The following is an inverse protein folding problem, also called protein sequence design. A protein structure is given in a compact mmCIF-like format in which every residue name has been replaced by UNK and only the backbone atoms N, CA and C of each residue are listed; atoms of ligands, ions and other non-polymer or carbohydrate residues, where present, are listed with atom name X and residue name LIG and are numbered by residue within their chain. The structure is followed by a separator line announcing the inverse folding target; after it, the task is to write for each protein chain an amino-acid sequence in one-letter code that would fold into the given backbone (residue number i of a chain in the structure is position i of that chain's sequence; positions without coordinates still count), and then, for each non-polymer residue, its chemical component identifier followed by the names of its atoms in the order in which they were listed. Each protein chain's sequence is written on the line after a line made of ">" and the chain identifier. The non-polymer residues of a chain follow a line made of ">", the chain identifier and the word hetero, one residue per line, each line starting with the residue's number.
data_IF_838067634026
#
_entry.id   IF_838067634026
#
_cell.length_a   1.000
_cell.length_b   1.000
_cell.length_c   1.000
_cell.angle_alpha   90.00
_cell.angle_beta   90.00
_cell.angle_gamma   90.00
#
_symmetry.space_group_name_H-M   'P 1'
#
loop_
_entity.id
_entity.type
_entity.pdbx_description
1 polymer ?
#
# COMPACT_ATOMS: atom_id res chain seq x y z
N UNK A 1 6.68 -5.86 12.45
CA UNK A 1 6.48 -6.92 11.65
C UNK A 1 6.13 -8.03 11.16
N UNK A 2 5.46 -8.33 12.22
CA UNK A 2 4.32 -9.44 11.95
C UNK A 2 3.24 -9.24 11.44
N UNK A 3 2.66 -7.76 11.12
CA UNK A 3 1.24 -7.63 10.93
C UNK A 3 1.99 -7.22 9.03
N UNK A 4 3.21 -7.12 8.69
CA UNK A 4 3.22 -6.86 6.96
C UNK A 4 3.74 -8.42 6.69
N UNK A 5 4.26 -9.24 7.61
CA UNK A 5 4.47 -10.73 6.81
C UNK A 5 3.33 -11.35 6.65
N UNK A 6 2.03 -11.26 7.63
CA UNK A 6 0.65 -11.46 7.71
C UNK A 6 0.01 -10.84 6.14
N UNK A 7 0.23 -9.56 5.64
CA UNK A 7 -0.49 -8.86 4.74
C UNK A 7 0.37 -9.81 3.52
N UNK A 8 1.91 -9.26 3.35
CA UNK A 8 2.64 -10.01 2.22
C UNK A 8 1.98 -11.48 1.76
N UNK A 9 2.03 -13.02 2.77
CA UNK A 9 1.69 -13.89 2.42
C UNK A 9 -0.02 -13.82 1.92
N UNK A 10 -0.99 -13.71 2.92
CA UNK A 10 -2.49 -13.46 2.60
C UNK A 10 -2.73 -12.88 1.07
N UNK A 11 -2.09 -11.74 0.87
CA UNK A 11 -2.13 -10.99 -0.50
C UNK A 11 -2.26 -11.51 -1.61
N UNK A 12 -1.06 -12.41 -1.71
CA UNK A 12 0.11 -13.52 -2.31
C UNK A 12 -0.86 -14.83 -2.62
N UNK A 13 -1.64 -15.29 -1.54
CA UNK A 13 -2.55 -16.53 -1.76
C UNK A 13 -3.91 -16.21 -2.29
N UNK A 14 -4.87 -14.75 -1.98
CA UNK A 14 -5.97 -14.63 -2.76
C UNK A 14 -5.50 -14.32 -4.02
N UNK A 15 -4.76 -13.51 -4.86
CA UNK A 15 -3.98 -13.23 -6.00
C UNK A 15 -4.15 -14.35 -6.49
N UNK A 16 -3.19 -15.47 -6.26
CA UNK A 16 -3.17 -17.09 -6.79
C UNK A 16 -4.61 -17.13 -7.21
N UNK A 17 -5.88 -17.10 -6.72
CA UNK A 17 -7.05 -17.52 -7.18
C UNK A 17 -7.75 -16.40 -7.94
N UNK A 18 -7.42 -15.03 -7.76
CA UNK A 18 -8.06 -14.11 -8.08
C UNK A 18 -7.70 -13.02 -9.80
N UNK A 19 -6.37 -13.73 -9.28
CA UNK A 19 -5.75 -12.41 -10.27
C UNK A 19 -5.95 -12.74 -11.29
N UNK A 20 -5.37 -12.07 -11.97
CA UNK A 20 -5.61 -11.61 -13.82
C UNK A 20 -4.30 -11.80 -14.33
N UNK A 21 -3.27 -11.48 -13.68
CA UNK A 21 -1.45 -11.63 -14.21
C UNK A 21 -0.76 -12.26 -13.73
N UNK A 22 0.06 -12.65 -14.42
CA UNK A 22 1.17 -13.49 -14.15
C UNK A 22 2.23 -13.48 -13.29
N UNK A 23 2.68 -12.25 -13.74
CA UNK A 23 3.79 -11.12 -13.50
C UNK A 23 3.59 -10.48 -12.17
N UNK A 24 2.36 -9.98 -11.79
CA UNK A 24 1.92 -8.87 -11.21
C UNK A 24 2.28 -9.57 -9.72
N UNK A 25 3.03 -9.10 -8.93
CA UNK A 25 3.55 -9.94 -7.58
C UNK A 25 2.68 -8.78 -6.37
N UNK A 26 1.81 -9.40 -5.99
CA UNK A 26 1.12 -8.46 -4.27
C UNK A 26 1.67 -8.31 -2.96
N UNK A 27 1.86 -7.49 -2.45
CA UNK A 27 2.44 -7.18 -0.76
C UNK A 27 2.31 -5.93 -0.65
N UNK A 28 2.69 -5.52 0.85
CA UNK A 28 2.52 -4.51 1.81
C UNK A 28 4.00 -3.59 0.99
N UNK A 29 3.50 -2.40 0.10
CA UNK A 29 4.32 -1.45 -0.12
C UNK A 29 4.94 -0.53 0.62
N UNK A 30 6.10 0.13 0.48
CA UNK A 30 6.27 1.62 1.38
C UNK A 30 5.37 2.72 1.45
N UNK A 31 4.42 2.73 0.62
CA UNK A 31 3.94 3.73 0.56
C UNK A 31 2.23 3.14 1.06
N UNK A 32 2.13 2.21 1.02
CA UNK A 32 1.14 1.79 1.84
C UNK A 32 1.26 1.62 3.19
N UNK A 33 2.39 1.60 3.58
CA UNK A 33 2.71 1.51 5.27
C UNK A 33 2.69 2.98 5.35
N UNK A 34 3.42 3.61 5.17
CA UNK A 34 3.30 4.87 5.44
C UNK A 34 1.72 5.66 5.41
N UNK A 35 0.90 5.46 4.57
CA UNK A 35 -0.19 6.14 4.57
C UNK A 35 -1.37 5.18 5.36
N UNK A 36 -1.21 4.13 5.63
CA UNK A 36 -1.44 3.54 7.11
C UNK A 36 -0.81 3.46 8.00
N UNK A 37 -0.10 4.36 8.01
CA UNK A 37 0.50 4.61 9.21
C UNK A 37 0.26 6.34 9.66
N UNK A 38 -0.34 7.24 8.90
CA UNK A 38 -0.51 8.69 9.23
C UNK A 38 -1.80 8.32 9.64
N UNK A 39 -3.09 7.04 9.54
CA UNK A 39 -4.19 6.82 10.34
C UNK A 39 -4.59 6.52 11.01
N UNK A 40 -3.72 5.14 11.28
CA UNK A 40 -3.52 4.49 12.45
C UNK A 40 -3.22 4.68 13.88
N UNK A 41 -2.57 5.43 13.59
CA UNK A 41 -1.84 6.68 14.66
C UNK A 41 -1.18 5.34 16.05
N UNK A 42 -0.73 4.28 15.74
CA UNK A 42 -0.33 3.67 16.82
C UNK A 42 -1.41 2.33 17.33
N UNK A 43 -2.52 2.37 16.43
CA UNK A 43 -3.72 1.55 16.90
C UNK A 43 -4.51 0.42 16.28
N UNK A 44 -3.64 -1.24 16.65
CA UNK A 44 -4.02 -1.92 15.54
C UNK A 44 -5.19 -2.12 15.32
N UNK A 45 -6.32 -1.90 15.79
CA UNK A 45 -7.52 -2.22 15.32
C UNK A 45 -7.96 -1.00 14.36
N UNK A 46 -7.36 0.31 14.19
CA UNK A 46 -7.91 0.88 13.38
C UNK A 46 -7.59 0.51 11.96
N UNK A 47 -6.22 -0.08 12.15
CA UNK A 47 -5.21 -0.64 10.58
C UNK A 47 -6.39 -1.91 9.98
N UNK A 48 -6.72 -2.40 11.36
CA UNK A 48 -7.94 -3.62 10.51
C UNK A 48 -8.80 -3.13 10.20
N UNK A 49 -9.97 -2.29 10.98
CA UNK A 49 -11.17 -1.19 10.28
C UNK A 49 -10.50 -0.87 8.71
N UNK A 50 -9.17 0.10 8.63
CA UNK A 50 -8.82 0.72 7.74
C UNK A 50 -9.08 -0.63 6.18
N UNK A 51 -8.01 -1.65 6.64
CA UNK A 51 -7.84 -2.61 5.54
C UNK A 51 -9.41 -2.95 5.24
N UNK A 52 -10.32 -3.34 6.25
CA UNK A 52 -11.60 -3.75 6.09
C UNK A 52 -12.30 -2.80 5.01
N UNK A 53 -12.54 -1.14 5.25
CA UNK A 53 -13.28 -0.82 4.66
C UNK A 53 -12.44 -0.59 2.85
N UNK A 54 -11.33 -0.04 2.82
CA UNK A 54 -10.24 -0.43 1.74
C UNK A 54 -10.56 -1.54 0.52
N UNK A 55 -10.94 -2.33 1.43
CA UNK A 55 -11.29 -4.10 0.81
C UNK A 55 -13.10 -3.61 0.13
N UNK A 56 -13.75 -3.51 1.03
CA UNK A 56 -15.88 -3.20 0.90
C UNK A 56 -15.32 -2.03 -0.66
N UNK A 57 -14.90 -1.08 -0.32
CA UNK A 57 -14.85 0.27 -1.66
C UNK A 57 -14.24 -0.42 -2.75
N UNK A 58 -12.44 -1.32 -2.56
CA UNK A 58 -12.24 -2.40 -3.56
C UNK A 58 -13.14 -2.90 -4.53
N UNK A 59 -14.48 -3.94 -3.75
CA UNK A 59 -14.87 -4.96 -3.81
C UNK A 59 -16.21 -4.38 -4.78
N UNK A 60 -16.40 -2.97 -3.87
CA UNK A 60 -17.63 -2.46 -4.87
C UNK A 60 -17.28 -1.93 -6.32
N UNK A 61 -15.76 -1.63 -6.20
CA UNK A 61 -15.38 -0.75 -7.69
C UNK A 61 -15.27 -2.00 -8.51
N UNK A 62 -15.20 -2.95 -8.26
CA UNK A 62 -14.84 -4.49 -8.99
C UNK A 62 -15.79 -4.89 -9.40
N UNK A 63 -17.20 -4.85 -8.59
CA UNK A 63 -18.50 -5.35 -9.10
C UNK A 63 -18.95 -4.23 -10.04
N UNK A 64 -18.92 -2.77 -9.26
CA UNK A 64 -19.32 -1.85 -10.98
C UNK A 64 -18.38 -1.78 -12.44
N UNK A 65 -17.49 -2.57 -12.12
CA UNK A 65 -16.76 -2.42 -13.25
C UNK A 65 -15.85 -1.05 -13.33
N UNK A 66 -16.03 -0.76 -12.28
CA UNK A 66 -15.40 1.12 -12.26
C UNK A 66 -13.58 1.10 -12.99
N UNK A 67 -12.92 0.16 -13.90
CA UNK A 67 -11.59 0.16 -13.65
C UNK A 67 -11.33 1.49 -14.73
N UNK A 68 -12.61 1.58 -15.56
CA UNK A 68 -12.21 2.53 -16.38
C UNK A 68 -11.80 4.53 -15.92
N UNK A 69 -12.00 4.61 -14.30
CA UNK A 69 -11.43 5.57 -13.66
C UNK A 69 -10.05 5.47 -13.80
N UNK A 70 -9.07 4.73 -14.08
CA UNK A 70 -7.98 4.69 -13.89
C UNK A 70 -7.52 5.00 -15.14
N UNK A 71 -7.68 5.25 -16.03
CA UNK A 71 -7.43 6.03 -17.72
C UNK A 71 -7.83 7.61 -17.68
N UNK A 72 -8.82 8.03 -16.01
CA UNK A 72 -8.57 9.39 -16.00
C UNK A 72 -7.31 10.01 -15.66
N UNK A 73 -6.64 9.15 -14.77
CA UNK A 73 -4.94 9.27 -14.19
C UNK A 73 -3.84 9.57 -15.04
N UNK A 74 -3.57 10.68 -14.86
CA UNK A 74 -2.56 11.72 -15.92
C UNK A 74 -1.42 10.70 -15.77
N UNK A 75 -0.55 10.35 -17.06
CA UNK A 75 1.15 9.64 -16.68
C UNK A 75 1.87 10.58 -15.46
N UNK A 76 1.37 11.92 -16.04
CA UNK A 76 2.50 12.66 -14.98
C UNK A 76 2.08 12.86 -13.59
N UNK A 77 1.12 12.69 -13.10
CA UNK A 77 0.60 12.25 -12.16
C UNK A 77 1.58 11.53 -11.14
N UNK A 78 1.09 9.85 -12.13
CA UNK A 78 1.41 8.95 -11.36
C UNK A 78 3.64 9.07 -11.27
N UNK A 79 3.97 9.51 -12.50
CA UNK A 79 5.54 9.66 -12.20
C UNK A 79 5.86 10.79 -10.92
N UNK A 80 5.04 12.01 -11.10
CA UNK A 80 5.27 12.87 -9.66
C UNK A 80 5.11 11.66 -8.60
N UNK A 81 4.04 11.71 -8.31
CA UNK A 81 3.47 10.67 -6.92
C UNK A 81 4.93 9.34 -7.09
N UNK A 82 5.13 9.08 -7.97
CA UNK A 82 6.29 8.17 -7.64
C UNK A 82 7.58 8.35 -7.11
N UNK A 83 7.34 9.75 -7.35
CA UNK A 83 9.10 10.22 -7.36
C UNK A 83 9.11 10.94 -6.38
N UNK A 84 8.26 11.70 -5.47
CA UNK A 84 7.86 12.09 -4.12
C UNK A 84 7.80 11.10 -3.24
N UNK A 85 7.25 9.69 -3.25
CA UNK A 85 7.38 8.61 -2.57
C UNK A 85 8.66 8.19 -2.47
N UNK A 86 9.40 7.66 -3.85
CA UNK A 86 10.63 7.54 -3.77
C UNK A 86 11.66 8.35 -2.74
N UNK A 87 11.36 9.59 -3.11
CA UNK A 87 12.43 10.43 -2.07
C UNK A 87 12.07 10.38 -0.84
N UNK A 88 10.58 10.41 -0.25
CA UNK A 88 10.19 10.21 1.08
C UNK A 88 10.58 8.73 1.36
N UNK A 89 10.73 7.70 1.00
CA UNK A 89 11.34 6.83 1.75
C UNK A 89 12.78 6.83 1.90
N UNK A 90 13.36 7.23 0.71
CA UNK A 90 14.96 7.20 1.06
C UNK A 90 14.90 8.22 2.28
N UNK A 91 14.98 9.70 2.51
CA UNK A 91 15.20 10.63 3.37
C UNK A 91 14.15 9.63 4.70
N UNK A 92 13.65 9.08 4.84
CA UNK A 92 13.08 8.28 6.37
C UNK A 92 14.23 6.58 6.82
N UNK A 93 15.13 6.81 5.32
CA UNK A 93 16.13 5.68 6.29
C UNK A 93 17.41 6.74 6.76
N UNK A 94 17.49 7.71 6.36
CA UNK A 94 18.56 8.05 6.74
C UNK A 94 18.97 8.33 8.15
N UNK A 95 17.82 8.47 8.85
CA UNK A 95 18.38 8.16 10.37
C UNK A 95 18.73 7.16 11.02
N UNK A 96 18.48 6.27 9.87
CA UNK A 96 18.45 4.39 10.25
C UNK A 96 20.39 4.47 9.75
N UNK A 97 20.20 4.57 8.84
CA UNK A 97 21.45 4.89 8.26
C UNK A 97 23.16 5.69 9.35
N UNK A 98 22.87 6.09 9.68
CA UNK A 98 23.25 7.33 10.46
C UNK A 98 23.32 6.74 11.88
N UNK A 99 22.80 5.38 11.82
CA UNK A 99 22.95 5.00 13.64
C UNK A 99 22.17 5.66 14.79
N UNK A 100 22.12 7.28 14.19
CA UNK A 100 20.98 8.46 15.30
C UNK A 100 20.04 7.26 16.47
N UNK A 101 19.99 6.60 17.15
CA UNK A 101 18.81 6.19 17.35
C UNK A 101 18.43 7.23 19.12
N UNK A 102 17.53 8.13 19.04
CA UNK A 102 17.46 9.14 20.06
C UNK A 102 16.67 9.97 20.18
N UNK A 103 16.19 10.71 18.84
CA UNK A 103 15.74 11.58 18.42
C UNK A 103 14.35 12.23 17.74
#
# INVERSE_FOLDING_TARGET
>A
VQYGLYSAFMGGLIYTILGTSKDVTLGPTAIMSLLCSSVVGGQPHRAVLLSLLCGIIQALMALLRLGFLLDFISYPVIKGFTCAAAVTIGFGQVKNILGIHGV
#
